data_IF_309495768424
#
_entry.id   IF_309495768424
#
_cell.length_a   1.000
_cell.length_b   1.000
_cell.length_c   1.000
_cell.angle_alpha   90.00
_cell.angle_beta   90.00
_cell.angle_gamma   90.00
#
_symmetry.space_group_name_H-M   'P 1'
#
loop_
_entity.id
_entity.type
_entity.pdbx_description
1 polymer ?
#
# COMPACT_ATOMS: atom_id res chain seq x y z
N UNK A 1 -23.01 1.95 10.91
CA UNK A 1 -21.41 2.04 10.34
C UNK A 1 -21.06 2.93 9.89
N UNK A 2 -20.59 3.90 10.40
CA UNK A 2 -19.54 5.32 9.35
C UNK A 2 -18.82 4.47 8.58
N UNK A 3 -19.15 4.82 7.36
CA UNK A 3 -18.20 4.07 6.53
C UNK A 3 -17.08 4.89 6.06
N UNK A 4 -16.18 4.54 5.94
CA UNK A 4 -14.75 5.22 5.29
C UNK A 4 -14.65 6.46 4.61
N UNK A 5 -15.76 6.64 3.82
CA UNK A 5 -15.93 7.65 2.65
C UNK A 5 -17.13 8.65 3.73
N UNK A 6 -17.54 8.71 4.38
CA UNK A 6 -18.34 9.48 5.42
C UNK A 6 -17.63 10.56 6.14
N UNK A 7 -16.86 9.51 6.84
CA UNK A 7 -15.53 9.87 7.84
C UNK A 7 -14.75 10.89 6.79
N UNK A 8 -14.18 10.59 5.68
CA UNK A 8 -13.43 10.94 4.62
C UNK A 8 -14.16 12.36 4.38
N UNK A 9 -15.31 12.39 3.89
CA UNK A 9 -16.20 13.68 3.53
C UNK A 9 -16.23 14.36 4.35
N UNK A 10 -16.44 14.28 5.93
CA UNK A 10 -16.31 15.31 7.23
C UNK A 10 -15.24 15.71 7.21
N UNK A 11 -14.13 14.95 6.80
CA UNK A 11 -12.48 15.44 7.27
C UNK A 11 -11.92 16.33 6.11
N UNK A 12 -12.30 15.75 4.56
CA UNK A 12 -12.42 17.21 3.94
C UNK A 12 -12.87 18.63 3.81
N UNK A 13 -13.89 18.41 4.40
CA UNK A 13 -14.51 19.31 4.66
C UNK A 13 -14.01 20.51 5.95
N UNK A 14 -13.36 19.91 7.36
CA UNK A 14 -12.64 20.58 7.79
C UNK A 14 -11.40 20.94 7.18
N UNK A 15 -10.67 20.25 6.30
CA UNK A 15 -9.24 20.81 5.79
C UNK A 15 -9.34 21.97 4.90
N UNK A 16 -10.81 22.18 3.88
CA UNK A 16 -10.89 23.24 2.96
C UNK A 16 -11.33 24.04 4.05
N UNK A 17 -11.84 23.95 5.06
CA UNK A 17 -11.94 25.40 6.27
C UNK A 17 -10.56 25.45 6.88
N UNK A 18 -9.87 24.97 6.86
CA UNK A 18 -8.25 25.13 7.61
C UNK A 18 -7.59 25.89 5.78
N UNK A 19 -8.07 25.49 5.15
CA UNK A 19 -6.73 26.13 3.87
C UNK A 19 -7.57 27.12 3.66
N UNK A 20 -8.87 27.34 3.55
CA UNK A 20 -9.15 29.41 3.56
C UNK A 20 -8.71 30.20 5.01
N UNK A 21 -8.39 29.41 6.20
CA UNK A 21 -7.64 30.40 7.50
C UNK A 21 -5.89 30.25 7.35
N UNK A 22 -5.60 29.16 6.40
CA UNK A 22 -4.13 28.93 6.46
C UNK A 22 -3.94 28.39 4.93
N UNK A 23 -3.77 29.25 4.30
CA UNK A 23 -3.88 29.37 2.72
C UNK A 23 -2.37 28.89 2.68
N UNK A 24 -1.84 28.03 0.98
CA UNK A 24 -0.63 27.21 0.88
C UNK A 24 0.14 28.96 0.21
N UNK A 25 1.17 28.58 0.56
CA UNK A 25 2.52 29.42 -0.23
C UNK A 25 2.16 29.74 -1.69
N UNK A 26 1.56 30.69 -2.41
CA UNK A 26 0.95 30.95 -3.44
C UNK A 26 2.80 30.95 -4.81
N UNK A 27 3.69 30.77 -4.55
CA UNK A 27 4.91 30.34 -5.06
C UNK A 27 4.90 29.64 -6.04
N UNK A 28 5.58 29.23 -6.69
CA UNK A 28 6.43 27.86 -7.51
C UNK A 28 7.59 27.48 -7.23
N UNK A 29 8.02 28.10 -5.72
CA UNK A 29 9.56 28.23 -4.96
C UNK A 29 9.54 26.30 -4.23
N UNK A 30 10.76 26.42 -4.23
CA UNK A 30 11.10 24.93 -3.51
C UNK A 30 10.00 24.79 -2.20
N UNK A 31 10.49 25.53 -1.19
CA UNK A 31 9.81 25.42 -0.40
C UNK A 31 8.06 25.76 -0.14
N UNK A 32 7.01 26.25 -1.31
CA UNK A 32 5.91 26.19 -1.12
C UNK A 32 5.71 24.40 -1.55
N UNK A 33 6.85 23.28 -2.62
CA UNK A 33 6.49 22.39 -2.99
C UNK A 33 6.81 21.65 -1.47
N UNK A 34 7.70 21.62 -0.44
CA UNK A 34 7.37 20.96 0.42
C UNK A 34 6.97 21.04 1.66
N UNK A 35 6.65 22.45 1.83
CA UNK A 35 4.86 22.53 2.20
C UNK A 35 3.93 21.70 1.68
N UNK A 36 3.46 21.99 0.65
CA UNK A 36 2.46 21.24 0.15
C UNK A 36 2.62 19.72 0.02
N UNK A 37 3.68 18.95 -0.16
CA UNK A 37 4.26 17.68 0.51
C UNK A 37 4.50 17.23 1.86
N UNK A 38 4.42 18.17 2.85
CA UNK A 38 4.16 18.24 4.18
C UNK A 38 2.63 17.98 4.63
N UNK A 39 1.95 19.58 3.75
CA UNK A 39 0.53 19.00 4.22
C UNK A 39 -0.22 17.41 3.94
N UNK A 40 0.05 17.08 3.06
CA UNK A 40 0.03 15.85 1.96
C UNK A 40 0.06 14.78 3.15
N UNK A 41 0.98 14.41 3.44
CA UNK A 41 1.48 13.70 4.62
C UNK A 41 1.16 13.89 6.23
N UNK A 42 0.50 15.09 6.50
CA UNK A 42 0.14 16.00 7.73
C UNK A 42 -1.27 15.33 7.43
N UNK A 43 -1.83 15.11 6.24
CA UNK A 43 -3.77 14.87 5.92
C UNK A 43 -4.11 13.70 5.74
N UNK A 44 -2.83 12.76 5.50
CA UNK A 44 -2.57 11.14 5.13
C UNK A 44 -3.02 11.00 6.55
N UNK A 45 -1.84 11.51 7.56
CA UNK A 45 -1.20 10.66 9.06
C UNK A 45 -2.90 10.89 9.78
N UNK A 46 -3.52 12.45 9.56
CA UNK A 46 -5.14 12.34 10.09
C UNK A 46 -6.10 11.64 10.03
N UNK A 47 -6.13 11.17 8.67
CA UNK A 47 -7.00 10.34 8.17
C UNK A 47 -6.70 8.84 8.61
N UNK A 48 -5.77 8.56 8.56
CA UNK A 48 -5.38 7.20 9.01
C UNK A 48 -5.33 7.19 10.55
N UNK A 49 -5.47 8.03 11.43
CA UNK A 49 -5.46 8.14 13.18
C UNK A 49 -7.16 7.79 13.46
N UNK A 50 -7.91 8.68 12.33
CA UNK A 50 -8.71 8.68 12.86
C UNK A 50 -9.81 7.45 12.32
N UNK A 51 -9.29 6.36 11.10
CA UNK A 51 -9.64 5.01 10.73
C UNK A 51 -10.11 4.37 12.28
N UNK A 52 -11.28 3.85 12.35
CA UNK A 52 -11.31 2.78 13.66
C UNK A 52 -10.72 1.49 13.51
N UNK A 53 -10.10 1.12 14.68
CA UNK A 53 -9.62 -0.09 14.71
C UNK A 53 -9.81 -1.12 14.23
N UNK A 54 -11.47 -1.26 13.81
CA UNK A 54 -11.45 -2.48 12.34
C UNK A 54 -10.71 -2.64 11.12
N UNK A 55 -10.34 -1.21 10.96
CA UNK A 55 -9.85 -0.95 9.74
C UNK A 55 -7.93 -0.80 10.31
N UNK A 56 -7.56 -1.55 10.95
CA UNK A 56 -6.19 -1.46 11.63
C UNK A 56 -5.21 -2.26 10.24
N UNK A 57 -5.69 -3.44 9.72
CA UNK A 57 -4.56 -4.23 8.77
C UNK A 57 -4.78 -3.50 7.61
N UNK A 58 -5.95 -2.19 7.21
CA UNK A 58 -5.70 -1.58 5.98
C UNK A 58 -5.03 -0.71 6.63
N UNK A 59 -4.76 0.28 7.68
CA UNK A 59 -3.84 0.95 7.87
C UNK A 59 -2.69 0.66 7.86
N UNK A 60 -2.38 -0.72 8.57
CA UNK A 60 -0.45 -1.00 8.61
C UNK A 60 -0.26 -1.57 6.76
N UNK A 61 -1.27 -1.76 5.84
CA UNK A 61 -0.99 -2.29 5.02
C UNK A 61 -0.41 -0.52 4.05
N UNK A 62 -1.48 0.09 4.22
CA UNK A 62 -1.37 1.34 3.85
C UNK A 62 0.09 2.04 3.82
N UNK A 63 0.24 2.07 5.19
CA UNK A 63 1.66 2.30 6.05
C UNK A 63 3.15 1.95 5.59
N UNK A 64 2.82 0.32 5.16
CA UNK A 64 3.80 -0.66 4.46
C UNK A 64 4.05 -0.57 3.03
N UNK A 65 3.11 0.47 2.50
CA UNK A 65 3.15 0.22 0.67
C UNK A 65 4.46 1.44 0.21
N UNK A 66 5.48 0.50 -0.33
CA UNK A 66 6.51 1.83 -1.06
C UNK A 66 6.05 2.49 -1.73
N UNK A 67 5.98 3.38 -2.15
CA UNK A 67 5.06 4.14 -3.04
C UNK A 67 5.15 4.39 -4.18
N UNK A 68 6.97 4.16 -4.46
CA UNK A 68 7.30 4.22 -5.43
C UNK A 68 8.53 2.88 -5.50
N UNK A 69 8.46 2.26 -6.25
CA UNK A 69 9.20 1.01 -6.37
C UNK A 69 10.26 1.40 -7.57
N UNK A 70 11.44 1.47 -7.84
CA UNK A 70 12.44 1.46 -8.51
C UNK A 70 11.94 0.30 -9.98
N UNK A 71 12.20 0.78 -11.41
CA UNK A 71 12.39 -0.55 -12.14
C UNK A 71 13.42 -1.57 -11.85
N UNK A 72 14.42 -1.47 -11.07
CA UNK A 72 14.75 -2.80 -10.79
C UNK A 72 14.24 -4.02 -9.64
N UNK A 73 13.76 -2.57 -8.55
CA UNK A 73 13.02 -3.18 -7.97
C UNK A 73 11.60 -4.24 -8.23
N UNK A 74 10.74 -3.48 -9.64
CA UNK A 74 9.67 -4.16 -10.07
C UNK A 74 10.15 -5.35 -10.52
N UNK A 75 10.84 -5.33 -11.66
CA UNK A 75 12.02 -6.27 -12.69
C UNK A 75 12.09 -7.43 -11.16
N UNK A 76 13.02 -7.34 -10.11
CA UNK A 76 13.05 -8.55 -9.19
C UNK A 76 12.20 -8.69 -8.31
N UNK A 77 11.04 -8.03 -7.95
CA UNK A 77 9.68 -8.66 -7.89
C UNK A 77 8.66 -9.88 -8.82
N UNK A 78 8.96 -9.43 -10.07
CA UNK A 78 8.37 -10.06 -11.07
C UNK A 78 9.05 -11.48 -11.41
N UNK A 79 10.64 -11.42 -11.20
CA UNK A 79 11.35 -12.58 -11.24
C UNK A 79 10.78 -13.73 -10.16
N UNK A 80 10.53 -12.77 -8.70
CA UNK A 80 10.69 -13.96 -7.62
C UNK A 80 9.04 -14.55 -7.95
N UNK A 81 8.23 -13.86 -8.66
CA UNK A 81 6.75 -14.29 -8.56
C UNK A 81 6.56 -15.24 -9.79
N UNK A 82 7.80 -14.94 -10.98
CA UNK A 82 7.71 -16.55 -11.82
C UNK A 82 8.49 -17.57 -11.37
N UNK A 83 9.46 -17.55 -10.45
CA UNK A 83 10.27 -18.85 -9.68
C UNK A 83 9.55 -19.66 -8.87
N UNK A 84 8.43 -18.63 -8.53
CA UNK A 84 7.26 -19.12 -7.27
C UNK A 84 6.77 -20.00 -8.41
N UNK A 85 5.98 -19.30 -9.11
CA UNK A 85 4.85 -20.30 -10.34
C UNK A 85 5.45 -21.36 -10.72
N UNK A 86 6.85 -21.45 -10.99
CA UNK A 86 7.48 -22.32 -11.84
C UNK A 86 7.61 -23.33 -10.90
N UNK A 87 8.23 -23.20 -9.68
CA UNK A 87 7.92 -24.45 -8.35
C UNK A 87 7.07 -25.00 -8.06
N UNK A 88 5.38 -24.01 -8.19
CA UNK A 88 4.11 -24.57 -7.73
C UNK A 88 3.85 -25.45 -8.81
N UNK A 89 4.16 -25.20 -10.36
CA UNK A 89 4.15 -25.85 -11.48
C UNK A 89 4.67 -27.60 -11.11
N UNK A 90 5.99 -27.57 -10.92
CA UNK A 90 6.88 -28.53 -10.25
C UNK A 90 6.21 -29.60 -9.44
N UNK A 91 5.92 -28.72 -8.12
CA UNK A 91 5.03 -29.42 -7.08
C UNK A 91 4.33 -30.00 -7.63
N UNK A 92 3.00 -29.83 -8.14
CA UNK A 92 1.92 -30.18 -9.11
C UNK A 92 2.05 -31.65 -10.06
N UNK A 93 3.49 -31.07 -10.41
CA UNK A 93 3.91 -32.48 -11.48
C UNK A 93 4.42 -33.44 -10.60
N UNK A 94 4.91 -33.49 -9.66
CA UNK A 94 5.95 -34.34 -8.79
C UNK A 94 5.29 -35.35 -8.02
N UNK A 95 3.39 -35.22 -7.83
CA UNK A 95 2.86 -36.67 -7.27
C UNK A 95 2.03 -37.36 -8.20
N UNK A 96 2.81 -37.89 -8.72
CA UNK A 96 2.28 -39.62 -8.99
C UNK A 96 3.47 -40.31 -8.92
N UNK A 97 4.19 -39.71 -9.29
CA UNK A 97 5.61 -41.01 -9.54
C UNK A 97 6.74 -41.18 -8.80
N UNK A 98 6.50 -40.46 -7.19
CA UNK A 98 7.41 -40.97 -6.68
C UNK A 98 6.73 -42.41 -5.41
N UNK A 99 5.89 -43.10 -5.82
CA UNK A 99 5.16 -44.14 -5.31
C UNK A 99 5.34 -45.30 -5.71
N UNK A 100 6.57 -45.66 -6.55
CA UNK A 100 6.72 -46.88 -7.26
C UNK A 100 8.68 -47.27 -6.88
N UNK A 101 8.83 -46.52 -5.71
CA UNK A 101 10.02 -47.14 -4.97
C UNK A 101 9.52 -48.15 -4.28
N UNK A 102 8.97 -49.17 -3.86
CA UNK A 102 8.92 -50.49 -3.12
C UNK A 102 7.92 -51.23 -3.90
N UNK A 103 8.49 -52.35 -5.01
CA UNK A 103 8.00 -53.64 -4.71
C UNK A 103 8.69 -54.37 -5.61
N UNK A 104 9.60 -55.15 -5.16
CA UNK A 104 10.28 -56.37 -5.87
C UNK A 104 11.80 -56.64 -5.11
N UNK A 105 12.17 -57.92 -4.52
CA UNK A 105 11.58 -59.20 -4.43
C UNK A 105 12.29 -59.65 -2.95
#
# INVERSE_FOLDING_TARGET
MDYVTSYYSKLRALWAELDVMIPSPGCTCEDSTMYVEHLRSQRLMQFLMGLNQRFGHIRSSILSRKLVITVNEACAVAAQKESQRTLRVLDKTRDPLIFLVGRTQ
#
